data_IF_059289847947
#
_entry.id   IF_059289847947
#
_cell.length_a   1.000
_cell.length_b   1.000
_cell.length_c   1.000
_cell.angle_alpha   90.00
_cell.angle_beta   90.00
_cell.angle_gamma   90.00
#
_symmetry.space_group_name_H-M   'P 1'
#
loop_
_entity.id
_entity.type
_entity.pdbx_description
1 polymer ?
#
# COMPACT_ATOMS: atom_id res chain seq x y z
N UNK A 1 -6.29 -13.52 -56.66
CA UNK A 1 -5.57 -14.03 -55.56
C UNK A 1 -5.80 -13.56 -53.69
N UNK A 2 -6.01 -14.33 -53.40
CA UNK A 2 -6.85 -13.85 -51.97
C UNK A 2 -5.49 -13.49 -51.30
N UNK A 3 -5.75 -12.22 -50.79
CA UNK A 3 -4.28 -11.18 -50.30
C UNK A 3 -3.69 -12.19 -48.82
N UNK A 4 -2.32 -12.95 -48.64
CA UNK A 4 -2.23 -13.47 -47.74
C UNK A 4 -2.99 -12.73 -46.12
N UNK A 5 -2.44 -11.75 -46.34
CA UNK A 5 -3.19 -10.53 -44.85
C UNK A 5 -4.68 -11.01 -44.85
N UNK A 6 -5.50 -11.38 -45.63
CA UNK A 6 -6.94 -11.78 -45.50
C UNK A 6 -7.07 -12.90 -44.71
N UNK A 7 -6.40 -13.84 -44.98
CA UNK A 7 -6.39 -15.26 -44.61
C UNK A 7 -5.82 -15.71 -43.22
N UNK A 8 -4.80 -14.28 -42.67
CA UNK A 8 -4.28 -14.93 -41.78
C UNK A 8 -5.40 -14.00 -40.82
N UNK A 9 -6.05 -12.73 -41.18
CA UNK A 9 -6.92 -12.06 -40.39
C UNK A 9 -8.35 -13.20 -40.39
N UNK A 10 -8.38 -14.02 -41.23
CA UNK A 10 -9.41 -14.80 -40.45
C UNK A 10 -9.27 -15.57 -40.09
N UNK A 11 -8.24 -16.41 -39.51
CA UNK A 11 -7.75 -17.50 -39.05
C UNK A 11 -7.75 -16.81 -37.44
N UNK A 12 -6.99 -15.69 -37.48
CA UNK A 12 -6.77 -14.55 -35.98
C UNK A 12 -8.17 -14.40 -35.83
N UNK A 13 -9.38 -14.33 -36.18
CA UNK A 13 -10.74 -13.59 -36.36
C UNK A 13 -11.32 -14.89 -35.62
N UNK A 14 -11.46 -15.70 -36.35
CA UNK A 14 -11.91 -17.63 -35.74
C UNK A 14 -11.66 -18.11 -34.62
N UNK A 15 -10.37 -18.50 -33.87
CA UNK A 15 -10.07 -17.94 -32.95
C UNK A 15 -10.17 -17.78 -32.01
N UNK A 16 -10.10 -16.51 -31.90
CA UNK A 16 -10.34 -15.38 -31.13
C UNK A 16 -12.25 -14.96 -30.87
N UNK A 17 -12.87 -15.72 -31.95
CA UNK A 17 -14.11 -15.65 -31.97
C UNK A 17 -14.40 -17.33 -30.89
N UNK A 18 -13.98 -18.35 -31.22
CA UNK A 18 -13.74 -19.58 -30.40
C UNK A 18 -13.57 -19.66 -28.92
N UNK A 19 -12.24 -18.58 -28.89
CA UNK A 19 -11.89 -18.07 -27.43
C UNK A 19 -13.13 -17.53 -26.74
N UNK A 20 -13.93 -16.97 -27.05
CA UNK A 20 -14.63 -16.06 -26.57
C UNK A 20 -16.14 -16.81 -25.89
N UNK A 21 -16.54 -17.31 -27.45
CA UNK A 21 -17.73 -18.52 -27.15
C UNK A 21 -17.73 -19.42 -25.71
N UNK A 22 -16.47 -20.17 -26.06
CA UNK A 22 -16.10 -21.54 -25.32
C UNK A 22 -15.61 -21.03 -23.66
N UNK A 23 -14.75 -19.93 -23.53
CA UNK A 23 -14.25 -19.23 -22.19
C UNK A 23 -14.63 -18.35 -21.54
N UNK A 24 -15.22 -17.54 -22.54
CA UNK A 24 -16.07 -15.87 -22.40
C UNK A 24 -15.03 -14.98 -21.97
N UNK A 25 -15.46 -13.87 -21.81
CA UNK A 25 -14.80 -12.77 -21.50
C UNK A 25 -14.64 -12.38 -20.06
N UNK A 26 -13.32 -12.43 -19.13
CA UNK A 26 -13.62 -12.38 -18.01
C UNK A 26 -13.74 -10.76 -17.67
N UNK A 27 -14.73 -10.13 -17.14
CA UNK A 27 -15.62 -9.12 -16.93
C UNK A 27 -14.37 -8.13 -15.71
N UNK A 28 -13.87 -7.46 -16.61
CA UNK A 28 -12.73 -6.22 -15.78
C UNK A 28 -14.01 -6.12 -14.56
N UNK A 29 -13.55 -6.84 -13.16
CA UNK A 29 -14.18 -5.91 -12.20
C UNK A 29 -13.97 -5.10 -11.75
N UNK A 30 -13.69 -3.82 -11.82
CA UNK A 30 -13.66 -2.29 -11.57
C UNK A 30 -13.96 -2.38 -10.13
N UNK A 31 -13.02 -1.96 -9.13
CA UNK A 31 -12.99 -1.71 -7.78
C UNK A 31 -14.57 -0.74 -7.72
N UNK A 32 -15.56 -0.96 -6.65
CA UNK A 32 -17.03 -0.61 -6.72
C UNK A 32 -16.69 1.16 -6.62
N UNK A 33 -15.73 1.41 -5.48
CA UNK A 33 -14.98 2.47 -4.77
C UNK A 33 -14.66 3.36 -5.36
N UNK A 34 -14.12 2.88 -6.88
CA UNK A 34 -13.37 3.72 -7.66
C UNK A 34 -14.22 4.56 -8.40
N UNK A 35 -14.30 6.16 -8.45
CA UNK A 35 -15.26 6.73 -9.07
C UNK A 35 -14.79 6.72 -11.09
N UNK A 36 -16.30 7.21 -11.63
CA UNK A 36 -16.10 7.03 -12.95
C UNK A 36 -14.77 8.19 -13.35
N UNK A 37 -14.87 9.22 -12.74
CA UNK A 37 -13.31 10.44 -13.23
C UNK A 37 -12.23 9.92 -12.84
N UNK A 38 -12.12 8.98 -11.87
CA UNK A 38 -10.71 8.45 -11.52
C UNK A 38 -10.13 7.49 -12.59
N UNK A 39 -11.20 7.07 -13.13
CA UNK A 39 -10.75 6.16 -14.41
C UNK A 39 -10.67 6.83 -15.69
N UNK A 40 -11.77 7.50 -16.22
CA UNK A 40 -10.89 9.24 -17.00
C UNK A 40 -9.37 9.49 -16.59
N UNK A 41 -9.21 9.73 -15.45
CA UNK A 41 -7.70 10.19 -15.12
C UNK A 41 -6.82 9.62 -15.47
N UNK A 42 -7.10 7.87 -15.09
CA UNK A 42 -6.13 6.82 -15.43
C UNK A 42 -5.64 6.58 -16.93
N UNK A 43 -6.89 6.93 -17.59
CA UNK A 43 -6.85 6.37 -19.22
C UNK A 43 -6.35 7.80 -19.28
N UNK A 44 -6.38 9.27 -19.47
CA UNK A 44 -5.38 10.13 -19.57
C UNK A 44 -4.06 9.93 -19.11
N UNK A 45 -3.97 9.76 -17.85
CA UNK A 45 -2.22 9.17 -17.78
C UNK A 45 -1.55 7.90 -18.62
N UNK A 46 -2.22 6.89 -19.18
CA UNK A 46 -1.97 6.13 -19.99
C UNK A 46 -2.01 6.55 -21.37
N UNK A 47 -2.31 7.47 -21.74
CA UNK A 47 -2.13 8.06 -22.84
C UNK A 47 -0.79 9.32 -22.95
N UNK A 48 -0.60 9.61 -22.01
CA UNK A 48 0.62 10.52 -21.94
C UNK A 48 1.82 9.38 -21.50
N UNK A 49 1.77 8.30 -21.08
CA UNK A 49 2.96 7.19 -21.03
C UNK A 49 2.91 6.40 -21.91
N UNK A 50 2.06 6.41 -23.30
CA UNK A 50 2.39 5.86 -24.16
C UNK A 50 2.66 7.01 -25.13
N UNK A 51 2.96 8.52 -25.44
CA UNK A 51 3.55 9.62 -26.07
C UNK A 51 4.62 9.46 -25.99
N UNK A 52 5.11 9.15 -24.36
CA UNK A 52 6.81 9.09 -23.61
C UNK A 52 7.32 7.85 -24.26
N UNK A 53 6.76 6.88 -24.38
CA UNK A 53 7.27 5.45 -25.08
C UNK A 53 7.40 5.31 -26.46
N UNK A 54 6.81 6.62 -27.29
CA UNK A 54 6.46 6.59 -28.35
C UNK A 54 7.46 7.75 -29.40
N UNK A 55 8.01 8.62 -27.97
CA UNK A 55 8.76 9.40 -28.48
C UNK A 55 10.20 9.49 -28.94
N UNK A 56 11.33 9.68 -29.82
CA UNK A 56 12.28 9.28 -30.19
C UNK A 56 13.11 10.47 -29.51
N UNK A 57 12.79 11.85 -29.56
CA UNK A 57 13.60 13.31 -29.10
C UNK A 57 13.50 13.36 -27.95
N UNK A 58 14.62 13.81 -26.67
CA UNK A 58 15.57 14.09 -25.57
C UNK A 58 14.20 14.93 -25.47
N UNK A 59 13.97 16.41 -26.05
CA UNK A 59 13.39 17.49 -25.50
C UNK A 59 12.23 17.54 -25.55
N UNK A 60 11.47 16.98 -26.33
CA UNK A 60 9.89 16.65 -26.08
C UNK A 60 9.38 15.25 -24.88
N UNK A 61 10.24 14.29 -25.06
CA UNK A 61 10.59 13.13 -24.23
C UNK A 61 10.33 13.97 -22.58
N UNK A 62 11.21 15.20 -22.42
CA UNK A 62 11.46 15.50 -20.91
C UNK A 62 10.67 16.03 -20.88
N UNK A 63 9.71 17.03 -21.53
CA UNK A 63 8.27 17.74 -21.28
C UNK A 63 6.86 16.69 -21.02
N UNK A 64 6.82 15.56 -21.82
CA UNK A 64 6.12 14.90 -21.51
C UNK A 64 6.33 13.63 -20.49
N UNK A 65 7.61 13.58 -19.74
CA UNK A 65 7.84 13.20 -18.79
C UNK A 65 7.03 14.21 -17.78
N UNK A 66 7.06 15.66 -17.38
CA UNK A 66 6.74 16.43 -16.79
C UNK A 66 5.40 16.10 -16.74
N UNK A 67 4.33 16.34 -18.01
CA UNK A 67 3.17 16.16 -18.20
C UNK A 67 2.58 14.79 -17.27
N UNK A 68 3.35 13.59 -17.62
CA UNK A 68 2.79 12.27 -16.55
C UNK A 68 3.58 12.51 -15.43
N UNK A 69 4.22 13.24 -14.59
CA UNK A 69 4.27 13.51 -13.37
C UNK A 69 3.22 14.00 -13.18
N UNK A 70 2.63 14.90 -13.41
CA UNK A 70 1.31 15.58 -13.17
C UNK A 70 -0.05 14.98 -13.06
N UNK A 71 -0.42 14.25 -13.85
CA UNK A 71 -1.13 13.79 -13.97
C UNK A 71 -0.92 12.37 -13.12
N UNK A 72 0.21 11.48 -13.00
CA UNK A 72 0.45 10.36 -12.01
C UNK A 72 -0.18 11.59 -10.32
N UNK A 73 0.38 12.64 -9.88
CA UNK A 73 -0.23 13.49 -8.90
C UNK A 73 -1.47 13.44 -8.98
N UNK A 74 -2.44 13.94 -9.98
CA UNK A 74 -3.74 13.85 -9.91
C UNK A 74 -4.15 12.85 -9.65
N UNK A 75 -4.32 11.58 -10.24
CA UNK A 75 -4.19 9.88 -9.79
C UNK A 75 -4.40 10.12 -8.60
N UNK A 76 -3.58 10.20 -8.34
CA UNK A 76 -2.80 9.43 -6.93
C UNK A 76 -4.06 10.48 -5.69
N UNK A 77 -4.12 11.54 -6.13
CA UNK A 77 -5.14 12.87 -5.08
C UNK A 77 -6.61 12.16 -4.97
N UNK A 78 -6.95 11.78 -6.70
CA UNK A 78 -8.65 11.18 -6.62
C UNK A 78 -8.62 10.17 -6.15
N UNK A 79 -7.56 9.21 -6.41
CA UNK A 79 -7.71 7.42 -5.76
C UNK A 79 -7.92 7.61 -4.35
N UNK A 80 -7.34 8.39 -3.61
CA UNK A 80 -6.83 8.72 -1.96
C UNK A 80 -8.13 9.27 -1.40
N UNK A 81 -8.44 10.07 -2.44
CA UNK A 81 -10.18 10.60 -2.01
C UNK A 81 -11.11 9.73 -2.05
N UNK A 82 -11.12 9.22 -3.41
CA UNK A 82 -12.27 8.35 -3.35
C UNK A 82 -12.41 7.18 -2.37
N UNK A 83 -11.32 6.34 -1.95
CA UNK A 83 -10.86 5.69 -1.05
C UNK A 83 -11.47 5.94 0.17
N UNK A 84 -11.12 7.26 0.67
CA UNK A 84 -11.35 7.71 2.02
C UNK A 84 -12.92 7.80 2.27
N UNK A 85 -13.56 8.57 1.05
CA UNK A 85 -14.92 8.67 1.01
C UNK A 85 -15.68 7.00 1.02
N UNK A 86 -15.07 6.60 0.55
CA UNK A 86 -16.25 5.05 0.71
C UNK A 86 -15.69 4.49 1.57
N UNK A 87 -14.29 4.72 2.90
CA UNK A 87 -14.42 4.28 4.05
C UNK A 87 -15.55 4.69 5.16
N UNK A 88 -15.88 6.52 4.88
CA UNK A 88 -16.27 6.89 5.54
C UNK A 88 -17.81 7.05 5.11
N UNK A 89 -18.26 6.24 4.13
CA UNK A 89 -19.59 5.52 3.69
C UNK A 89 -19.95 4.08 4.34
N UNK A 90 -18.58 3.58 4.69
CA UNK A 90 -18.90 1.99 5.19
C UNK A 90 -19.25 2.46 6.56
N UNK A 91 -18.44 3.73 7.12
CA UNK A 91 -18.17 4.18 8.74
C UNK A 91 -19.89 4.26 9.05
N UNK A 92 -20.49 5.34 8.68
CA UNK A 92 -21.67 5.68 8.85
C UNK A 92 -22.86 4.37 8.62
N UNK A 93 -22.81 3.74 7.44
CA UNK A 93 -23.62 2.55 7.66
C UNK A 93 -23.30 1.66 8.78
N UNK A 94 -22.10 1.74 9.28
CA UNK A 94 -21.89 0.71 10.21
C UNK A 94 -22.53 0.97 11.58
N UNK A 95 -22.45 2.31 11.85
CA UNK A 95 -22.74 2.98 12.82
C UNK A 95 -24.47 3.65 12.88
N UNK A 96 -25.36 3.22 11.53
CA UNK A 96 -26.57 3.25 11.57
C UNK A 96 -27.34 1.67 11.71
N UNK A 97 -26.08 0.81 11.33
CA UNK A 97 -26.45 -1.09 12.16
C UNK A 97 -26.29 -1.34 13.02
N UNK A 98 -25.68 -0.80 13.45
CA UNK A 98 -25.63 -0.79 15.19
C UNK A 98 -26.41 -0.15 16.06
N UNK A 99 -27.12 1.42 15.46
CA UNK A 99 -28.29 1.67 16.08
C UNK A 99 -29.77 1.25 15.69
N UNK A 100 -30.47 0.37 14.65
CA UNK A 100 -30.70 -0.53 14.42
C UNK A 100 -30.83 -1.79 15.26
N UNK A 101 -29.67 -2.44 15.50
CA UNK A 101 -28.99 -3.49 15.95
C UNK A 101 -29.12 -4.66 15.07
N UNK A 102 -28.98 -4.51 13.83
CA UNK A 102 -28.45 -5.41 12.54
C UNK A 102 -27.13 -5.72 12.66
N UNK A 103 -27.08 -6.64 13.56
CA UNK A 103 -25.36 -7.58 13.89
C UNK A 103 -24.84 -8.09 12.42
N UNK A 104 -25.96 -8.95 11.71
CA UNK A 104 -25.38 -9.16 10.89
C UNK A 104 -24.54 -8.43 9.60
N UNK A 105 -25.47 -7.36 9.24
CA UNK A 105 -25.00 -5.77 8.71
C UNK A 105 -23.76 -5.04 9.10
N UNK A 106 -23.61 -5.13 10.40
CA UNK A 106 -22.28 -4.55 11.58
C UNK A 106 -21.20 -5.36 10.56
N UNK A 107 -21.25 -6.78 11.44
CA UNK A 107 -20.22 -7.85 10.93
C UNK A 107 -19.92 -7.92 9.64
N UNK A 108 -20.60 -7.73 9.05
CA UNK A 108 -20.64 -7.72 7.27
C UNK A 108 -19.37 -6.53 6.49
N UNK A 109 -19.83 -5.35 7.41
CA UNK A 109 -18.84 -4.17 6.85
C UNK A 109 -17.88 -3.93 7.66
N UNK A 110 -17.77 -4.39 9.07
CA UNK A 110 -16.40 -4.55 9.61
C UNK A 110 -15.41 -5.40 9.10
N UNK A 111 -16.14 -6.59 8.59
CA UNK A 111 -15.14 -7.63 7.67
C UNK A 111 -14.24 -7.51 6.81
N UNK A 112 -15.14 -6.42 6.10
CA UNK A 112 -14.83 -5.20 5.19
C UNK A 112 -13.63 -4.27 5.16
N UNK A 113 -13.78 -3.58 6.11
CA UNK A 113 -13.14 -2.54 6.79
C UNK A 113 -11.88 -3.30 6.81
N UNK A 114 -11.46 -4.25 7.66
CA UNK A 114 -10.36 -5.23 8.39
C UNK A 114 -9.52 -5.64 7.33
N UNK A 115 -9.82 -6.12 6.28
CA UNK A 115 -9.30 -6.74 5.26
C UNK A 115 -8.07 -5.59 4.56
N UNK A 116 -6.66 -6.29 5.22
CA UNK A 116 -5.58 -5.25 5.11
C UNK A 116 -5.06 -4.59 4.09
N UNK A 117 -5.93 -4.26 3.12
CA UNK A 117 -5.60 -4.13 1.98
C UNK A 117 -5.94 -2.42 1.83
N UNK A 118 -7.15 -2.18 2.55
CA UNK A 118 -7.74 -1.06 2.69
C UNK A 118 -7.66 -0.05 4.06
N UNK A 119 -7.52 -0.86 5.12
CA UNK A 119 -7.22 0.55 6.65
C UNK A 119 -5.50 1.03 6.65
N UNK A 120 -4.86 0.69 5.81
CA UNK A 120 -3.39 0.86 6.36
C UNK A 120 -3.23 2.07 5.49
N UNK A 121 -3.83 2.99 4.98
CA UNK A 121 -3.95 4.10 4.37
C UNK A 121 -5.05 4.97 5.09
N UNK A 122 -5.45 4.82 5.64
CA UNK A 122 -6.25 5.48 6.64
C UNK A 122 -5.44 6.59 7.78
N UNK A 123 -5.75 7.67 7.99
CA UNK A 123 -4.71 8.25 8.91
C UNK A 123 -4.90 8.14 10.36
N UNK A 124 -3.86 7.60 10.83
CA UNK A 124 -3.88 6.62 11.88
C UNK A 124 -4.71 6.65 13.77
N UNK A 125 -5.14 8.01 13.46
CA UNK A 125 -6.79 8.32 14.58
C UNK A 125 -7.87 7.61 14.12
N UNK A 126 -8.12 7.59 12.75
CA UNK A 126 -8.82 6.75 12.31
C UNK A 126 -9.18 5.45 12.41
N UNK A 127 -7.95 4.86 12.37
CA UNK A 127 -7.75 3.50 12.07
C UNK A 127 -8.33 3.06 13.84
N UNK A 128 -7.41 4.06 14.84
CA UNK A 128 -7.87 3.33 16.28
C UNK A 128 -9.33 3.81 16.65
N UNK A 129 -10.13 4.60 16.39
CA UNK A 129 -11.61 4.78 15.88
C UNK A 129 -12.34 3.32 16.14
N UNK A 130 -12.00 2.60 14.69
CA UNK A 130 -12.74 1.49 13.98
C UNK A 130 -12.28 0.37 14.97
N UNK A 131 -11.13 0.39 15.49
CA UNK A 131 -10.73 -0.83 16.56
C UNK A 131 -11.26 -0.79 17.59
N UNK A 132 -11.73 0.84 18.23
CA UNK A 132 -12.42 0.95 19.60
C UNK A 132 -13.53 0.23 19.41
N UNK A 133 -14.24 0.78 18.53
CA UNK A 133 -16.18 -0.03 18.46
C UNK A 133 -16.29 -1.78 18.09
N UNK A 134 -15.40 -2.06 17.66
CA UNK A 134 -14.90 -3.73 17.82
C UNK A 134 -14.62 -4.07 18.92
N UNK A 135 -13.94 -3.94 19.98
CA UNK A 135 -14.00 -4.32 21.49
C UNK A 135 -14.84 -4.14 22.43
N UNK A 136 -15.80 -3.47 22.15
CA UNK A 136 -17.26 -2.80 22.89
C UNK A 136 -18.48 -3.42 22.28
N UNK A 137 -18.54 -4.45 20.89
CA UNK A 137 -19.54 -5.10 20.48
C UNK A 137 -19.01 -6.84 20.84
N UNK A 138 -17.69 -7.09 20.85
CA UNK A 138 -17.36 -8.58 21.35
C UNK A 138 -17.57 -9.19 22.50
N UNK A 139 -18.03 -8.18 23.60
CA UNK A 139 -18.13 -8.62 24.59
C UNK A 139 -19.29 -9.11 25.36
N UNK A 140 -19.32 -10.97 25.18
CA UNK A 140 -20.66 -11.34 25.71
C UNK A 140 -20.85 -10.64 26.92
N UNK A 141 -22.09 -10.12 27.74
CA UNK A 141 -23.08 -10.39 28.83
C UNK A 141 -22.75 -11.52 29.61
N UNK A 142 -22.11 -11.40 30.84
CA UNK A 142 -22.08 -12.80 31.69
C UNK A 142 -21.57 -14.33 31.58
N UNK A 143 -20.05 -13.80 31.57
CA UNK A 143 -19.06 -14.86 32.15
C UNK A 143 -18.46 -14.77 33.12
N UNK A 144 -18.10 -14.72 34.41
CA UNK A 144 -17.26 -14.82 35.59
C UNK A 144 -16.49 -15.93 35.21
N UNK A 145 -14.56 -15.37 35.01
CA UNK A 145 -13.67 -16.47 34.69
C UNK A 145 -12.87 -16.45 33.41
N UNK A 146 -11.86 -16.32 34.07
CA UNK A 146 -10.59 -16.56 33.45
C UNK A 146 -10.21 -14.93 32.66
N UNK A 147 -9.62 -14.01 33.03
CA UNK A 147 -8.84 -12.99 33.17
C UNK A 147 -7.45 -13.75 32.48
N UNK A 148 -7.54 -14.03 31.76
CA UNK A 148 -6.04 -14.32 31.43
C UNK A 148 -5.69 -12.99 30.89
N UNK A 149 -4.67 -12.62 31.68
CA UNK A 149 -4.17 -11.47 31.28
C UNK A 149 -2.61 -11.16 30.88
N UNK A 150 -2.80 -11.09 29.72
CA UNK A 150 -1.51 -11.57 28.80
C UNK A 150 -0.65 -10.50 29.43
N UNK A 151 -0.20 -10.76 30.77
CA UNK A 151 1.40 -9.42 31.45
C UNK A 151 2.35 -9.79 30.82
N UNK A 152 2.96 -9.24 30.04
CA UNK A 152 3.99 -9.54 29.44
C UNK A 152 5.17 -9.81 30.64
N UNK A 153 6.16 -10.64 31.22
CA UNK A 153 6.71 -10.19 32.63
C UNK A 153 7.49 -9.23 32.37
N UNK A 154 6.94 -8.07 33.47
CA UNK A 154 8.63 -7.34 33.84
C UNK A 154 9.42 -7.99 34.19
N UNK A 155 10.49 -7.62 33.03
CA UNK A 155 12.00 -8.18 33.82
C UNK A 155 12.17 -7.88 35.43
N UNK A 156 12.85 -8.36 36.36
CA UNK A 156 12.49 -8.01 37.68
C UNK A 156 14.47 -7.69 37.76
N UNK A 157 14.25 -5.85 37.94
CA UNK A 157 15.80 -5.69 38.57
C UNK A 157 16.15 -5.94 39.96
N UNK A 158 17.09 -7.11 40.26
CA UNK A 158 17.63 -7.15 41.31
C UNK A 158 18.50 -8.42 40.80
N UNK A 159 19.66 -8.21 41.07
CA UNK A 159 21.24 -9.10 40.20
C UNK A 159 21.25 -9.90 41.01
N UNK A 160 20.24 -10.51 42.40
CA UNK A 160 20.37 -11.96 42.93
C UNK A 160 19.86 -12.85 42.20
N UNK A 161 19.02 -13.29 41.29
CA UNK A 161 18.22 -13.94 40.65
C UNK A 161 18.74 -14.14 39.11
N UNK A 162 19.55 -13.54 38.71
CA UNK A 162 20.73 -13.54 37.48
C UNK A 162 21.95 -14.60 38.22
N UNK A 163 22.03 -15.36 39.26
CA UNK A 163 23.35 -15.99 39.69
C UNK A 163 22.34 -17.69 39.54
N UNK A 164 20.66 -17.74 40.04
CA UNK A 164 20.32 -18.95 40.29
C UNK A 164 20.12 -19.80 38.86
N UNK A 165 20.07 -18.35 37.83
CA UNK A 165 19.42 -19.00 35.90
C UNK A 165 20.78 -19.38 35.56
N UNK A 166 22.24 -18.90 36.15
CA UNK A 166 23.61 -19.48 35.66
C UNK A 166 24.26 -20.80 36.38
N UNK A 167 23.36 -21.00 37.38
CA UNK A 167 23.42 -22.49 37.95
C UNK A 167 22.96 -23.56 37.32
N UNK A 168 21.49 -23.51 36.70
CA UNK A 168 21.09 -24.59 35.76
C UNK A 168 21.18 -24.59 34.55
N UNK A 169 22.52 -25.28 34.20
CA UNK A 169 22.85 -25.55 33.15
C UNK A 169 21.70 -25.57 31.81
N UNK A 170 20.90 -24.82 31.73
CA UNK A 170 20.23 -25.13 30.32
C UNK A 170 20.58 -24.10 29.17
N UNK A 171 21.76 -24.06 28.38
CA UNK A 171 22.52 -23.47 27.22
C UNK A 171 21.90 -23.60 26.01
N UNK A 172 21.47 -23.07 25.45
CA UNK A 172 21.38 -22.34 23.63
C UNK A 172 23.00 -21.77 23.65
N UNK A 173 24.04 -22.61 23.14
CA UNK A 173 25.44 -21.67 22.82
C UNK A 173 25.10 -21.34 21.21
N UNK A 174 26.24 -20.55 21.08
CA UNK A 174 26.00 -19.34 20.47
C UNK A 174 26.81 -20.26 18.66
N UNK A 175 26.40 -19.61 17.72
CA UNK A 175 26.61 -19.69 16.39
C UNK A 175 27.75 -18.40 15.85
N UNK A 176 28.73 -18.31 15.80
CA UNK A 176 29.37 -17.52 15.26
C UNK A 176 29.66 -17.25 13.81
N UNK A 177 29.40 -16.11 13.72
CA UNK A 177 29.78 -16.06 12.39
C UNK A 177 29.90 -14.19 12.27
N UNK A 178 31.28 -13.44 11.45
CA UNK A 178 31.29 -12.12 12.31
C UNK A 178 30.21 -11.06 10.83
N UNK A 179 29.92 -10.21 11.84
CA UNK A 179 29.22 -9.21 11.08
C UNK A 179 30.31 -7.91 11.47
N UNK A 180 31.37 -7.37 10.68
CA UNK A 180 32.31 -6.36 11.04
C UNK A 180 30.52 -4.95 11.86
N UNK A 181 30.82 -4.88 13.19
CA UNK A 181 30.22 -3.31 13.27
C UNK A 181 31.11 -2.78 12.65
N UNK A 182 31.10 -1.56 11.85
CA UNK A 182 31.32 0.00 11.52
C UNK A 182 31.48 0.74 12.84
N UNK A 183 32.26 0.60 14.06
CA UNK A 183 32.04 1.68 14.81
C UNK A 183 32.39 3.35 14.17
N UNK A 184 31.34 4.20 13.65
CA UNK A 184 31.67 5.37 13.41
C UNK A 184 32.18 5.97 14.51
N UNK A 185 33.00 6.40 14.77
CA UNK A 185 33.71 7.81 15.56
C UNK A 185 33.21 8.81 14.96
N UNK A 186 32.81 9.89 16.01
CA UNK A 186 32.51 11.46 15.52
C UNK A 186 34.01 12.02 15.86
N UNK A 187 34.33 12.54 14.69
CA UNK A 187 35.52 13.47 14.63
C UNK A 187 35.18 14.69 14.35
N UNK A 188 35.12 15.90 15.33
CA UNK A 188 35.01 17.23 14.45
C UNK A 188 36.06 17.75 13.84
N UNK A 189 36.05 18.42 12.66
CA UNK A 189 37.16 19.35 12.05
C UNK A 189 36.44 19.81 11.07
N UNK A 190 36.25 21.70 11.68
CA UNK A 190 36.81 22.55 10.73
C UNK A 190 35.94 23.07 9.53
N UNK A 191 34.98 24.14 9.49
CA UNK A 191 34.60 24.87 7.87
C UNK A 191 35.57 25.77 7.83
N UNK A 192 36.17 25.69 6.75
CA UNK A 192 36.68 26.70 6.59
C UNK A 192 36.89 26.78 4.97
N UNK A 193 35.71 27.69 4.53
CA UNK A 193 35.46 28.65 3.33
C UNK A 193 36.10 28.76 1.92
N UNK A 194 35.31 29.33 1.41
CA UNK A 194 35.70 29.79 -0.40
C UNK A 194 36.08 29.27 -1.65
N UNK A 195 35.17 29.24 -2.25
CA UNK A 195 35.58 29.36 -3.73
C UNK A 195 34.42 30.08 -4.88
N UNK A 196 34.54 31.54 -4.75
CA UNK A 196 34.79 33.03 -6.13
C UNK A 196 35.43 32.25 -6.94
N UNK A 197 35.37 31.64 -8.32
CA UNK A 197 36.07 32.01 -9.43
C UNK A 197 35.25 31.50 -10.77
N UNK A 198 34.59 32.29 -11.61
CA UNK A 198 35.01 33.25 -12.68
C UNK A 198 35.45 32.21 -13.96
N UNK A 199 34.99 31.86 -14.96
CA UNK A 199 34.70 30.71 -16.26
C UNK A 199 36.23 31.03 -16.76
N UNK A 200 36.51 30.48 -18.25
CA UNK A 200 36.44 30.76 -19.49
C UNK A 200 35.46 30.11 -20.48
N UNK A 201 35.44 30.57 -21.82
CA UNK A 201 34.88 30.40 -23.01
C UNK A 201 36.09 29.91 -23.74
N UNK A 202 35.34 28.94 -25.02
CA UNK A 202 35.61 29.12 -26.48
C UNK A 202 34.61 28.70 -27.08
N UNK A 203 34.87 29.47 -28.46
CA UNK A 203 33.97 29.21 -29.53
C UNK A 203 34.63 27.59 -30.49
N UNK A 204 33.48 27.94 -31.55
CA UNK A 204 33.34 27.36 -32.75
C UNK A 204 31.94 26.75 -33.38
#
# INVERSE_FOLDING_TARGET
MEDTNHLWNQVKTTYQEAGRTFLGHRNERHKDWISQEAWQKIKEKKDIKKKVLSTKSERIKTQQQQAYREADRAVKQIIRHDKRKHLEDMATQAEEAAYKGDQRTLYKITKQVLVPNIFTDLHPAKQVQVLKLNKTSLLPTDAPFIVCFFMSPRKPENEHYKKVVASNGWGCGPRDGPRLIRTFSFSTAKVHNSYTEVRPSYEL
#
